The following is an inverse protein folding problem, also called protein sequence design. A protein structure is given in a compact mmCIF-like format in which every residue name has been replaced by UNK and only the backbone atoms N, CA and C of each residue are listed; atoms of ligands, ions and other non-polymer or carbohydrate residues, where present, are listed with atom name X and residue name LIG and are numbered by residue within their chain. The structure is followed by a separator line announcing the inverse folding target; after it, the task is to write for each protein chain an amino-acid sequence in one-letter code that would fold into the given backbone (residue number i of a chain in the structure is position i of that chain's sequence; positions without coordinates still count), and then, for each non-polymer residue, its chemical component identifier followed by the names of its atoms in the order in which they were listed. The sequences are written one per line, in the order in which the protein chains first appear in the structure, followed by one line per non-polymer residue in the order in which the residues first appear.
data_IF_589351797210
#
_entry.id   IF_589351797210
#
_cell.length_a   1.000
_cell.length_b   1.000
_cell.length_c   1.000
_cell.angle_alpha   90.00
_cell.angle_beta   90.00
_cell.angle_gamma   90.00
#
_symmetry.space_group_name_H-M   'P 1'
#
loop_
_entity.id
_entity.type
_entity.pdbx_description
1 polymer ?
#
# COMPACT_ATOMS: atom_id res chain seq x y z
N UNK A 1 7.54 21.84 7.34
CA UNK A 1 6.07 21.06 7.45
C UNK A 1 6.66 19.61 7.91
N UNK A 2 7.88 19.00 7.41
CA UNK A 2 7.81 17.92 7.46
C UNK A 2 8.53 17.51 8.44
N UNK A 3 9.42 18.28 8.94
CA UNK A 3 10.13 18.15 10.34
C UNK A 3 9.31 18.58 11.60
N UNK A 4 8.19 19.40 11.62
CA UNK A 4 7.30 19.96 12.61
C UNK A 4 6.21 18.78 12.32
N UNK A 5 5.74 17.98 11.09
CA UNK A 5 5.09 17.23 11.71
C UNK A 5 5.89 16.06 12.50
N UNK A 6 6.90 15.62 12.29
CA UNK A 6 7.62 14.70 12.82
C UNK A 6 8.13 15.02 14.49
N UNK A 7 7.88 16.18 14.61
CA UNK A 7 8.17 17.27 16.05
C UNK A 7 6.57 16.54 16.86
N UNK A 8 5.64 17.13 16.51
CA UNK A 8 4.26 16.70 16.92
C UNK A 8 3.98 15.63 17.23
N UNK A 9 4.35 14.36 16.15
CA UNK A 9 4.37 12.91 16.15
C UNK A 9 4.85 12.51 17.36
N UNK A 10 6.34 12.98 17.83
CA UNK A 10 7.47 12.63 19.07
C UNK A 10 6.62 12.74 19.93
N UNK A 11 6.20 14.47 20.29
CA UNK A 11 5.31 14.90 21.07
C UNK A 11 4.32 14.22 22.07
N UNK A 12 3.64 13.25 20.60
CA UNK A 12 2.60 12.61 20.51
C UNK A 12 2.43 11.13 21.20
N UNK A 13 4.35 11.32 21.77
CA UNK A 13 4.88 9.48 21.86
C UNK A 13 5.12 9.16 21.10
N UNK A 14 5.07 9.08 20.10
CA UNK A 14 6.04 8.33 18.40
C UNK A 14 7.22 8.24 18.84
N UNK A 15 8.25 6.77 18.49
CA UNK A 15 9.28 6.51 18.68
C UNK A 15 9.69 6.28 17.19
N UNK A 16 11.02 6.32 16.97
CA UNK A 16 11.64 5.76 15.82
C UNK A 16 11.13 6.35 14.11
N UNK A 17 10.25 6.87 14.46
CA UNK A 17 9.73 7.91 13.10
C UNK A 17 10.80 7.43 11.63
N UNK A 18 10.69 6.53 11.00
CA UNK A 18 11.31 6.33 10.05
C UNK A 18 11.09 6.61 8.45
N UNK A 19 9.82 6.03 8.59
CA UNK A 19 8.88 6.40 7.54
C UNK A 19 8.21 8.06 7.28
N UNK A 20 7.79 8.02 5.60
CA UNK A 20 7.35 9.74 5.64
C UNK A 20 6.29 9.02 4.73
N UNK A 21 4.82 9.32 5.13
CA UNK A 21 3.77 9.38 3.57
C UNK A 21 2.96 10.63 3.35
N UNK A 22 3.06 10.90 2.50
CA UNK A 22 2.57 12.74 1.45
C UNK A 22 1.00 12.06 1.64
N UNK A 23 0.54 13.08 1.92
CA UNK A 23 -0.49 12.91 2.39
C UNK A 23 -1.50 12.96 0.69
N UNK A 24 -2.42 12.20 0.73
CA UNK A 24 -3.02 12.24 -0.78
C UNK A 24 -2.15 11.87 -1.98
N UNK A 25 -0.90 11.35 -1.79
CA UNK A 25 0.13 10.51 -2.43
C UNK A 25 0.70 12.05 -3.52
N UNK A 26 0.66 13.13 -2.77
CA UNK A 26 1.19 13.80 -3.32
C UNK A 26 2.55 14.93 -3.20
N UNK A 27 3.40 13.75 -3.31
CA UNK A 27 4.60 13.59 -3.17
C UNK A 27 5.21 14.34 -4.52
N UNK A 28 6.28 14.99 -4.36
CA UNK A 28 7.26 15.74 -5.61
C UNK A 28 8.19 15.27 -5.54
N UNK A 29 9.44 15.93 -6.43
CA UNK A 29 10.94 15.82 -6.00
C UNK A 29 11.12 16.78 -4.88
N UNK A 30 10.39 18.23 -4.67
CA UNK A 30 10.95 18.68 -3.23
C UNK A 30 10.93 17.64 -2.34
N UNK A 31 9.53 16.98 -2.35
CA UNK A 31 9.11 16.14 -1.06
C UNK A 31 10.25 15.03 -0.66
N UNK A 32 10.46 14.50 -1.92
CA UNK A 32 11.52 13.35 -1.74
C UNK A 32 12.60 13.50 -1.63
N UNK A 33 13.26 14.64 -1.88
CA UNK A 33 14.58 15.71 -1.16
C UNK A 33 14.53 16.29 0.09
N UNK A 34 13.18 16.60 0.55
CA UNK A 34 12.81 17.16 2.07
C UNK A 34 12.87 15.75 3.21
N UNK A 35 12.52 15.01 2.97
CA UNK A 35 11.93 13.71 3.70
C UNK A 35 13.54 12.96 4.26
N UNK A 36 14.84 12.99 3.52
CA UNK A 36 15.96 12.61 4.61
C UNK A 36 16.48 13.43 4.83
N UNK A 37 16.27 15.00 5.25
CA UNK A 37 16.79 15.85 5.47
C UNK A 37 16.24 16.17 6.92
N UNK A 38 14.81 15.35 6.83
CA UNK A 38 13.85 15.05 8.37
C UNK A 38 14.25 14.33 9.60
N UNK A 39 15.23 13.21 8.45
CA UNK A 39 15.95 12.28 9.20
C UNK A 39 15.15 11.08 8.79
N UNK A 40 14.16 10.65 7.97
CA UNK A 40 13.26 9.53 7.63
C UNK A 40 14.07 9.22 6.15
N UNK A 41 14.03 7.54 6.38
CA UNK A 41 14.96 6.34 5.56
C UNK A 41 14.02 5.84 4.25
N UNK A 42 12.71 6.04 4.82
CA UNK A 42 10.82 5.20 4.19
C UNK A 42 10.59 6.35 3.68
N UNK A 43 10.16 6.08 1.95
CA UNK A 43 9.20 6.92 1.99
C UNK A 43 8.02 5.71 1.10
N UNK A 44 7.02 6.11 1.09
CA UNK A 44 5.90 5.61 0.47
C UNK A 44 4.65 6.11 0.07
N UNK A 45 5.13 7.43 -0.94
CA UNK A 45 4.11 8.66 -1.21
C UNK A 45 3.77 8.79 -2.42
N UNK A 46 4.05 7.47 -3.19
CA UNK A 46 4.33 7.06 -4.57
C UNK A 46 3.36 6.36 -4.78
N UNK A 47 2.19 6.43 -5.50
CA UNK A 47 1.34 6.23 -5.89
C UNK A 47 0.72 5.91 -7.74
N UNK A 48 1.80 4.72 -8.11
CA UNK A 48 1.68 4.43 -9.47
C UNK A 48 0.38 4.60 -10.17
N UNK A 49 -0.56 4.69 -9.55
CA UNK A 49 -1.93 5.12 -10.90
C UNK A 49 -2.21 6.12 -10.46
N UNK A 50 -1.39 7.35 -9.97
CA UNK A 50 -1.70 9.10 -10.44
C UNK A 50 -0.90 9.47 -10.78
N UNK A 51 0.44 8.65 -11.19
CA UNK A 51 2.21 9.41 -11.16
C UNK A 51 2.09 10.32 -12.63
N UNK A 52 1.72 9.72 -13.77
CA UNK A 52 1.10 10.15 -14.76
C UNK A 52 1.28 11.72 -15.16
N UNK A 53 1.32 11.99 -14.23
CA UNK A 53 1.39 13.57 -14.18
C UNK A 53 2.29 14.72 -14.04
N UNK A 54 3.78 13.87 -13.30
CA UNK A 54 4.85 14.58 -13.61
C UNK A 54 6.70 14.09 -14.34
N UNK A 55 5.99 13.19 -15.76
CA UNK A 55 7.33 13.13 -16.47
C UNK A 55 8.39 11.99 -15.64
N UNK A 56 7.82 11.21 -15.00
CA UNK A 56 9.08 10.51 -14.40
C UNK A 56 7.84 8.87 -14.85
N UNK A 57 8.80 7.45 -14.98
CA UNK A 57 8.32 6.18 -15.07
C UNK A 57 7.87 6.42 -13.30
N UNK A 58 6.46 5.61 -12.85
CA UNK A 58 6.42 5.25 -11.24
C UNK A 58 7.05 3.90 -11.54
N UNK A 59 8.00 4.33 -9.96
CA UNK A 59 8.12 2.85 -9.70
C UNK A 59 7.02 1.98 -9.35
N UNK A 60 7.28 0.31 -9.91
CA UNK A 60 6.42 -0.44 -9.27
C UNK A 60 6.88 -1.01 -7.73
N UNK A 61 8.11 -0.83 -7.82
CA UNK A 61 8.98 -2.14 -6.63
C UNK A 61 9.61 -1.00 -5.73
N UNK A 62 10.27 -1.37 -4.56
CA UNK A 62 11.17 -0.63 -3.63
C UNK A 62 12.16 0.25 -5.16
N UNK A 63 12.27 1.27 -4.47
CA UNK A 63 13.57 2.11 -5.23
C UNK A 63 14.12 3.26 -4.66
N UNK A 64 15.46 2.94 -4.22
CA UNK A 64 16.52 4.00 -3.54
C UNK A 64 16.28 5.46 -4.38
N UNK A 65 16.06 6.10 -4.03
CA UNK A 65 15.60 7.59 -4.50
C UNK A 65 16.76 8.94 -3.68
N UNK A 66 17.77 9.34 -5.64
CA UNK A 66 18.63 9.94 -4.73
C UNK A 66 19.38 9.94 -3.49
N UNK A 67 20.23 8.65 -2.96
CA UNK A 67 21.26 8.03 -2.17
C UNK A 67 21.13 8.74 -1.05
N UNK A 68 19.99 8.00 -0.10
CA UNK A 68 18.89 8.68 1.16
C UNK A 68 18.23 8.52 1.40
N UNK A 69 17.02 7.91 0.54
CA UNK A 69 15.77 7.29 0.86
C UNK A 69 15.17 6.43 0.02
N UNK A 70 14.20 5.40 0.51
CA UNK A 70 14.40 3.93 -0.12
C UNK A 70 12.43 4.48 -0.10
N UNK A 71 11.63 4.53 -1.54
CA UNK A 71 10.09 4.69 -1.64
C UNK A 71 9.44 3.46 -2.11
N UNK A 72 8.77 2.93 -1.16
CA UNK A 72 8.25 1.85 -1.14
C UNK A 72 6.78 2.39 -1.84
N UNK A 73 6.39 2.38 -3.15
CA UNK A 73 5.43 2.62 -3.57
C UNK A 73 3.73 1.79 -3.46
N UNK A 74 2.47 2.61 -3.28
CA UNK A 74 1.49 1.87 -3.35
C UNK A 74 1.34 0.65 -4.01
N UNK A 75 1.15 -0.38 -3.80
CA UNK A 75 0.81 -1.51 -4.81
C UNK A 75 -0.20 -1.69 -5.70
N UNK A 76 -0.22 -1.43 -6.93
CA UNK A 76 -1.33 -1.25 -7.70
C UNK A 76 -1.08 -2.63 -8.49
N UNK A 77 -2.56 -2.56 -9.13
CA UNK A 77 -2.54 -4.09 -9.71
C UNK A 77 -3.91 -3.62 -11.05
N UNK A 78 -3.89 -4.12 -12.03
CA UNK A 78 -4.59 -4.87 -13.20
C UNK A 78 -5.72 -5.27 -12.92
N UNK A 79 -6.98 -4.52 -12.93
CA UNK A 79 -8.25 -5.36 -12.83
C UNK A 79 -8.82 -6.04 -14.04
N UNK A 80 -9.60 -7.04 -14.10
CA UNK A 80 -10.39 -7.30 -15.35
C UNK A 80 -11.05 -6.13 -16.47
N UNK A 81 -10.58 -6.08 -17.55
CA UNK A 81 -10.88 -4.72 -18.48
C UNK A 81 -9.91 -3.60 -18.51
N UNK A 82 -8.93 -3.99 -17.82
CA UNK A 82 -7.52 -3.34 -18.18
C UNK A 82 -7.28 -1.71 -17.30
N UNK A 83 -8.46 -1.52 -16.27
CA UNK A 83 -8.25 -0.54 -15.78
C UNK A 83 -7.14 -0.74 -14.22
N UNK A 84 -6.34 0.13 -13.76
CA UNK A 84 -5.40 -0.04 -12.91
C UNK A 84 -6.15 0.60 -11.79
N UNK A 85 -5.92 -0.15 -10.56
CA UNK A 85 -6.22 0.00 -8.93
C UNK A 85 -5.38 -0.16 -8.07
N UNK A 86 -5.55 -0.04 -6.67
CA UNK A 86 -4.68 0.32 -5.76
C UNK A 86 -5.26 -0.93 -4.59
N UNK A 87 -4.26 -1.69 -4.38
CA UNK A 87 -3.88 -2.41 -3.33
C UNK A 87 -4.74 -2.03 -1.86
N UNK A 88 -5.90 -2.04 -1.61
CA UNK A 88 -6.61 -1.09 -0.53
C UNK A 88 -8.02 -1.87 -0.15
N UNK A 89 -8.21 -1.82 1.29
CA UNK A 89 -9.55 -2.59 2.15
C UNK A 89 -10.93 -1.93 1.75
N UNK A 90 -10.94 -0.17 1.46
CA UNK A 90 -12.46 0.21 1.37
C UNK A 90 -12.95 -0.13 0.38
N UNK A 91 -12.21 -1.01 -0.68
CA UNK A 91 -13.29 -1.12 -1.38
C UNK A 91 -12.65 -1.40 -2.84
N UNK A 92 -11.43 -1.23 -3.20
CA UNK A 92 -10.57 -1.25 -4.50
C UNK A 92 -10.44 -2.92 -4.55
N UNK A 93 -10.47 -3.65 -3.77
CA UNK A 93 -9.80 -4.84 -3.72
C UNK A 93 -10.79 -6.04 -2.86
N UNK A 94 -11.06 -7.24 -3.20
CA UNK A 94 -12.20 -8.07 -2.17
C UNK A 94 -11.01 -9.12 -1.66
N UNK A 95 -10.90 -9.95 -0.31
CA UNK A 95 -9.96 -10.79 -0.11
C UNK A 95 -9.58 -11.74 -1.21
N UNK A 96 -10.44 -12.33 -1.87
CA UNK A 96 -9.68 -13.43 -2.74
C UNK A 96 -8.94 -12.51 -4.27
N UNK A 97 -9.45 -11.37 -3.93
CA UNK A 97 -8.08 -10.41 -5.16
C UNK A 97 -6.83 -10.51 -4.19
N UNK A 98 -7.15 -10.29 -3.06
CA UNK A 98 -5.68 -9.52 -2.41
C UNK A 98 -4.70 -11.02 -1.79
N UNK A 99 -5.67 -12.03 -1.58
CA UNK A 99 -5.16 -13.56 -1.82
C UNK A 99 -4.01 -13.73 -3.08
N UNK A 100 -4.93 -13.85 -4.32
CA UNK A 100 -4.16 -13.56 -5.66
C UNK A 100 -3.17 -12.71 -5.42
N UNK A 101 -3.22 -11.81 -5.36
CA UNK A 101 -2.33 -10.60 -5.65
C UNK A 101 -1.24 -10.76 -4.94
N UNK A 102 -1.33 -10.94 -3.06
CA UNK A 102 -0.02 -12.00 -2.71
C UNK A 102 0.95 -13.11 -3.21
N UNK A 103 0.29 -13.63 -3.67
CA UNK A 103 0.99 -15.14 -4.51
C UNK A 103 1.41 -14.61 -5.40
N UNK A 104 0.82 -13.77 -6.19
CA UNK A 104 1.47 -13.12 -7.96
C UNK A 104 2.83 -12.44 -7.32
N UNK A 105 2.63 -12.02 -6.46
CA UNK A 105 3.84 -10.54 -6.35
C UNK A 105 4.83 -11.66 -5.65
N UNK A 106 4.54 -12.62 -4.59
CA UNK A 106 5.65 -13.58 -3.98
C UNK A 106 6.23 -14.29 -5.38
N UNK A 107 5.18 -15.25 -6.38
CA UNK A 107 5.91 -16.33 -7.66
C UNK A 107 6.51 -14.95 -8.35
N UNK A 108 6.27 -14.10 -8.36
CA UNK A 108 6.95 -12.63 -9.37
C UNK A 108 8.44 -12.09 -8.51
N UNK A 109 8.62 -12.94 -7.65
CA UNK A 109 10.12 -12.53 -6.46
C UNK A 109 9.85 -10.67 -6.05
N UNK A 110 8.91 -10.57 -5.87
CA UNK A 110 8.57 -8.88 -5.45
C UNK A 110 8.98 -8.79 -3.77
N UNK A 111 10.04 -7.91 -3.74
CA UNK A 111 10.32 -7.53 -2.31
C UNK A 111 9.37 -7.20 -1.34
N UNK A 112 8.30 -6.50 -1.47
CA UNK A 112 7.39 -5.50 -1.07
C UNK A 112 6.31 -5.52 -1.48
N UNK A 113 4.76 -6.19 -0.56
CA UNK A 113 3.67 -5.31 -1.29
C UNK A 113 3.60 -4.57 -0.04
N UNK A 114 2.50 -3.18 -0.94
CA UNK A 114 2.34 -2.07 0.64
C UNK A 114 0.63 -2.17 0.12
N UNK A 115 0.02 -2.37 1.51
CA UNK A 115 -1.47 -2.00 0.87
C UNK A 115 -2.14 -1.20 1.96
N UNK A 116 -2.92 -0.33 1.10
CA UNK A 116 -4.07 0.81 2.04
C UNK A 116 -4.67 0.70 2.85
N UNK A 117 -4.88 1.27 4.00
CA UNK A 117 -5.89 1.02 4.96
C UNK A 117 -6.32 2.19 5.56
N UNK A 118 -7.30 2.41 5.52
CA UNK A 118 -7.52 4.07 6.13
C UNK A 118 -9.10 3.20 7.76
N UNK A 119 -9.29 3.98 8.92
CA UNK A 119 -9.72 3.33 9.56
C UNK A 119 -11.07 3.99 9.10
N UNK A 120 -11.04 4.83 8.72
CA UNK A 120 -12.76 5.18 8.36
C UNK A 120 -13.29 4.02 7.10
N UNK A 121 -12.30 3.61 6.42
CA UNK A 121 -12.61 2.63 5.74
C UNK A 121 -13.60 1.18 6.40
N UNK A 122 -12.91 0.89 7.82
CA UNK A 122 -13.63 -0.20 8.40
C UNK A 122 -14.97 0.36 9.15
N UNK A 123 -15.64 1.64 9.52
CA UNK A 123 -16.77 2.04 9.29
C UNK A 123 -17.76 2.16 8.14
N UNK A 124 -19.14 2.31 8.43
CA UNK A 124 -20.08 1.80 7.27
C UNK A 124 -19.75 3.87 6.51
N UNK A 125 -21.01 4.19 5.53
CA UNK A 125 -21.20 5.35 5.37
C UNK A 125 -21.26 6.55 6.04
N UNK A 126 -22.36 6.02 7.24
CA UNK A 126 -22.56 6.87 8.51
C UNK A 126 -21.38 7.04 9.42
N UNK A 127 -20.42 6.36 9.03
CA UNK A 127 -19.34 6.22 10.36
C UNK A 127 -20.10 5.83 11.91
N UNK A 128 -21.60 5.37 11.97
CA UNK A 128 -22.19 4.76 13.03
C UNK A 128 -21.77 3.79 13.52
N UNK A 129 -21.20 2.81 12.36
CA UNK A 129 -21.23 1.18 12.88
C UNK A 129 -19.72 0.95 11.94
N UNK A 130 -19.29 -0.52 12.26
CA UNK A 130 -18.24 -1.24 11.66
C UNK A 130 -18.43 -1.52 10.07
N UNK A 131 -18.12 -1.68 9.12
CA UNK A 131 -18.96 -1.71 7.74
C UNK A 131 -18.21 -3.49 7.90
N UNK A 132 -19.07 -4.38 7.98
CA UNK A 132 -18.71 -5.48 7.90
C UNK A 132 -18.06 -6.17 7.05
N UNK A 133 -19.00 -5.87 6.01
CA UNK A 133 -17.48 -6.47 4.63
C UNK A 133 -16.23 -6.45 4.47
N UNK A 134 -15.65 -4.82 4.74
CA UNK A 134 -14.53 -4.74 5.12
C UNK A 134 -13.62 -5.45 6.39
N UNK A 135 -14.34 -5.30 7.32
CA UNK A 135 -13.63 -6.12 8.63
C UNK A 135 -13.62 -7.26 8.80
N UNK A 136 -14.27 -8.12 8.31
CA UNK A 136 -14.24 -9.12 7.58
C UNK A 136 -13.58 -9.54 6.50
N UNK A 137 -13.12 -8.51 5.52
CA UNK A 137 -12.01 -8.64 4.61
C UNK A 137 -10.51 -8.58 4.81
N UNK A 138 -10.34 -7.11 6.22
CA UNK A 138 -9.19 -7.03 7.01
C UNK A 138 -8.59 -8.59 7.62
N UNK A 139 -9.69 -8.93 8.46
CA UNK A 139 -9.48 -10.25 9.04
C UNK A 139 -9.09 -11.07 8.31
N UNK A 140 -9.81 -11.59 7.16
CA UNK A 140 -9.52 -12.80 6.42
C UNK A 140 -8.34 -12.58 5.55
N UNK A 141 -8.28 -11.52 5.33
CA UNK A 141 -5.98 -10.90 5.13
C UNK A 141 -5.48 -11.20 5.92
N UNK A 142 -5.75 -10.79 7.22
CA UNK A 142 -4.79 -11.16 8.70
C UNK A 142 -4.81 -12.36 8.59
N UNK A 143 -5.76 -13.51 8.87
CA UNK A 143 -5.52 -14.85 8.93
C UNK A 143 -4.55 -15.39 7.83
N UNK A 144 -5.06 -14.76 6.59
CA UNK A 144 -4.18 -15.12 5.29
C UNK A 144 -2.89 -15.63 4.99
N UNK A 145 -2.21 -14.50 5.53
CA UNK A 145 -1.09 -13.99 6.00
C UNK A 145 -0.01 -14.45 7.56
N UNK A 146 -0.67 -15.02 8.45
CA UNK A 146 -1.00 -15.50 9.56
C UNK A 146 0.07 -17.12 9.05
N UNK A 147 -1.34 -18.03 8.06
CA UNK A 147 -1.27 -18.89 7.77
C UNK A 147 0.09 -18.87 6.87
N UNK A 148 0.78 -17.96 6.44
CA UNK A 148 1.15 -18.52 5.47
C UNK A 148 2.86 -17.63 5.63
N UNK A 149 3.63 -17.53 7.01
CA UNK A 149 4.31 -16.78 7.21
C UNK A 149 5.91 -17.14 6.63
N UNK A 150 5.77 -18.78 6.00
CA UNK A 150 6.56 -18.61 5.25
C UNK A 150 6.53 -18.04 3.99
N UNK A 151 5.68 -17.76 3.42
CA UNK A 151 5.88 -17.08 2.12
C UNK A 151 6.13 -15.48 2.24
N UNK A 152 5.38 -15.16 3.52
CA UNK A 152 5.05 -13.33 3.65
C UNK A 152 5.37 -12.95 4.99
N UNK A 153 6.09 -12.18 5.33
CA UNK A 153 6.78 -11.35 6.29
C UNK A 153 5.99 -10.13 6.47
N UNK A 154 5.49 -9.86 7.57
CA UNK A 154 4.76 -8.47 7.84
C UNK A 154 5.53 -7.89 9.00
N UNK A 155 6.15 -6.60 8.23
CA UNK A 155 6.91 -6.22 8.96
C UNK A 155 6.64 -4.47 9.61
N UNK A 156 7.30 -3.46 10.12
CA UNK A 156 7.13 -2.61 10.06
C UNK A 156 8.67 -1.96 9.78
N UNK A 157 8.16 -0.61 9.32
CA UNK A 157 9.29 0.43 8.55
C UNK A 157 10.72 0.42 9.83
N UNK A 158 10.04 0.62 11.08
CA UNK A 158 11.55 0.34 11.91
C UNK A 158 12.48 -1.02 12.02
N UNK A 159 11.50 -1.73 11.48
CA UNK A 159 12.58 -3.12 11.20
C UNK A 159 12.77 -3.50 10.20
N UNK A 160 12.98 -2.71 9.13
CA UNK A 160 13.51 -2.54 7.43
C UNK A 160 15.15 -2.49 7.86
N UNK A 161 16.34 -3.05 7.30
CA UNK A 161 17.22 -3.07 7.27
C UNK A 161 17.77 -2.99 5.62
N UNK A 162 18.00 -1.51 5.49
CA UNK A 162 18.21 -0.82 4.11
C UNK A 162 19.29 -1.85 3.52
N UNK A 163 19.93 -2.44 4.04
CA UNK A 163 21.30 -3.57 3.17
C UNK A 163 20.76 -4.86 2.87
N UNK A 164 19.14 -4.86 3.11
CA UNK A 164 18.84 -6.07 2.74
C UNK A 164 17.48 -5.90 1.58
N UNK A 165 17.42 -4.61 1.27
CA UNK A 165 16.25 -4.20 0.07
C UNK A 165 16.83 -4.27 -1.23
N UNK A 166 16.51 -5.29 -1.76
CA UNK A 166 16.94 -5.63 -3.53
C UNK A 166 15.66 -4.88 -3.70
N UNK A 167 16.33 -3.45 -4.93
CA UNK A 167 15.32 -2.80 -5.62
C UNK A 167 15.33 -3.72 -7.23
N UNK A 168 15.43 -4.74 -7.21
CA UNK A 168 15.42 -5.32 -8.61
C UNK A 168 14.50 -6.33 -8.66
N UNK A 169 13.08 -6.63 -8.56
CA UNK A 169 12.54 -7.82 -9.29
C UNK A 169 12.91 -7.97 -10.47
N UNK A 170 12.28 -9.78 -10.66
CA UNK A 170 13.31 -9.61 -11.75
C UNK A 170 12.37 -9.39 -13.66
N UNK A 171 11.26 -8.68 -13.28
CA UNK A 171 10.00 -8.13 -14.47
C UNK A 171 9.55 -6.57 -13.66
N UNK A 172 9.22 -6.06 -14.58
CA UNK A 172 7.95 -4.78 -14.58
C UNK A 172 6.57 -5.74 -14.41
N UNK A 173 6.54 -6.49 -13.98
CA UNK A 173 5.05 -7.24 -14.08
C UNK A 173 3.82 -6.86 -13.17
N UNK A 174 3.14 -5.72 -14.05
CA UNK A 174 2.04 -5.68 -13.26
C UNK A 174 1.13 -6.58 -12.70
N UNK A 175 0.87 -6.73 -11.36
CA UNK A 175 0.06 -7.99 -10.95
C UNK A 175 -1.67 -8.01 -11.25
N UNK A 176 -2.13 -8.75 -11.07
CA UNK A 176 -3.17 -8.93 -12.67
C UNK A 176 -4.46 -9.34 -11.19
N UNK A 177 -5.78 -9.15 -11.46
CA UNK A 177 -6.67 -9.51 -11.02
C UNK A 177 -7.46 -10.43 -12.13
N UNK A 178 -8.11 -11.46 -11.86
CA UNK A 178 -9.30 -12.36 -12.87
C UNK A 178 -10.55 -12.05 -12.74
N UNK A 179 -11.30 -12.05 -13.96
CA UNK A 179 -12.95 -11.92 -14.25
C UNK A 179 -13.60 -12.36 -13.03
N UNK A 180 -13.48 -13.65 -12.60
CA UNK A 180 -14.19 -14.25 -11.20
C UNK A 180 -14.03 -13.05 -10.42
N UNK A 181 -12.64 -12.78 -9.42
CA UNK A 181 -12.49 -12.38 -8.80
C UNK A 181 -12.94 -10.58 -8.49
N UNK A 182 -12.80 -10.01 -9.69
CA UNK A 182 -13.17 -9.02 -10.62
C UNK A 182 -15.01 -8.71 -9.63
N UNK A 183 -15.60 -9.35 -10.37
CA UNK A 183 -16.96 -9.64 -10.05
C UNK A 183 -17.50 -9.74 -9.23
N UNK A 184 -16.98 -10.37 -8.10
CA UNK A 184 -17.40 -11.12 -6.76
C UNK A 184 -17.02 -9.45 -5.67
N UNK A 185 -15.81 -8.49 -5.92
CA UNK A 185 -15.70 -7.04 -5.94
C UNK A 185 -16.74 -6.20 -5.94
N UNK A 186 -17.25 -6.36 -7.22
CA UNK A 186 -18.55 -5.56 -7.81
C UNK A 186 -19.72 -5.89 -6.85
N UNK A 187 -19.72 -6.84 -6.45
CA UNK A 187 -20.94 -7.49 -5.75
C UNK A 187 -21.04 -7.24 -4.16
N UNK A 188 -19.76 -7.21 -3.54
CA UNK A 188 -19.38 -6.82 -2.26
C UNK A 188 -19.52 -5.11 -2.50
N UNK A 189 -19.05 -4.44 -3.15
CA UNK A 189 -19.50 -2.95 -3.26
C UNK A 189 -20.83 -2.69 -3.44
N UNK A 190 -21.48 -3.39 -4.26
CA UNK A 190 -23.25 -3.21 -4.72
C UNK A 190 -23.67 -3.06 -2.98
N UNK A 191 -23.59 -4.56 -2.64
CA UNK A 191 -24.08 -5.02 -1.43
C UNK A 191 -23.96 -3.50 0.02
N UNK A 192 -22.99 -2.81 0.02
CA UNK A 192 -21.81 -2.13 0.80
C UNK A 192 -22.88 -1.21 0.51
N UNK A 193 -23.20 -0.25 -0.99
CA UNK A 193 -24.25 0.35 -1.20
C UNK A 193 -25.60 0.36 -1.03
N UNK A 194 -25.97 -0.59 -0.62
CA UNK A 194 -26.92 -0.97 -0.59
C UNK A 194 -27.55 -0.87 1.34
N UNK A 195 -26.57 -1.66 1.98
CA UNK A 195 -26.69 -2.23 3.57
C UNK A 195 -25.66 -1.29 4.52
N UNK A 196 -24.97 -0.71 3.86
CA UNK A 196 -23.79 0.03 4.58
C UNK A 196 -23.62 1.08 4.39
#
# INVERSE_FOLDING_TARGET
MICQGKEFLAQAGAENLLAFRAGNFGSDLQTLEAAPRAGFIFDSSINPRFYIKNGLDAPLHVEEYKEGIYEFPLTIFKEWGGRLSQLQFGGSCSFKEMASLLKQAWANDWHSVVILSHGSELLNRAKTRPDKIVVDRFVQTCQFLANNRDLFKTIWFSDIQPENIYAKSKENCVLRSGFINTAHRYLEQTTRRLYG
#
